data_IF_428274570168
#
_entry.id   IF_428274570168
#
_cell.length_a   1.000
_cell.length_b   1.000
_cell.length_c   1.000
_cell.angle_alpha   90.00
_cell.angle_beta   90.00
_cell.angle_gamma   90.00
#
_symmetry.space_group_name_H-M   'P 1'
#
loop_
_entity.id
_entity.type
_entity.pdbx_description
1 polymer ?
#
# COMPACT_ATOMS: atom_id res chain seq x y z
N UNK A 1 13.77 20.64 4.17
CA UNK A 1 13.50 19.77 3.40
C UNK A 1 12.22 20.25 2.32
N UNK A 2 12.98 20.49 0.61
CA UNK A 2 11.86 21.07 0.30
C UNK A 2 10.45 20.10 -0.62
N UNK A 3 10.13 19.94 -0.78
CA UNK A 3 8.74 19.68 -0.90
C UNK A 3 8.79 19.55 -2.69
N UNK A 4 8.25 18.83 -3.47
CA UNK A 4 7.91 19.48 -4.76
C UNK A 4 6.31 20.19 -4.70
N UNK A 5 5.77 19.31 -4.20
CA UNK A 5 4.15 20.47 -3.45
C UNK A 5 3.99 19.53 -2.11
N UNK A 6 2.97 21.20 -1.65
CA UNK A 6 2.17 20.89 -0.33
C UNK A 6 0.86 20.70 -0.43
N UNK A 7 0.08 20.44 0.17
CA UNK A 7 -1.20 20.56 0.36
C UNK A 7 -1.88 20.80 1.73
N UNK A 8 -2.59 21.20 2.69
CA UNK A 8 -2.87 21.86 3.47
C UNK A 8 -4.65 20.82 3.65
N UNK A 9 -4.43 20.40 5.13
CA UNK A 9 -5.55 19.76 5.33
C UNK A 9 -6.11 20.43 6.22
N UNK A 10 -7.94 20.70 6.03
CA UNK A 10 -8.37 21.61 6.79
C UNK A 10 -9.13 20.73 8.12
N UNK A 11 -9.47 21.98 8.87
CA UNK A 11 -9.98 20.74 9.98
C UNK A 11 -11.01 20.00 9.62
N UNK A 12 -11.19 18.94 10.34
CA UNK A 12 -12.24 17.85 10.22
C UNK A 12 -12.56 17.25 8.16
N UNK A 13 -11.39 17.89 7.59
CA UNK A 13 -10.79 16.91 6.27
C UNK A 13 -10.35 16.17 5.75
N UNK A 14 -10.63 14.88 5.13
CA UNK A 14 -9.66 13.72 4.86
C UNK A 14 -8.69 13.77 4.01
N UNK A 15 -7.94 13.04 3.62
CA UNK A 15 -6.44 12.65 2.66
C UNK A 15 -6.80 12.79 2.00
N UNK A 16 -8.09 12.00 1.50
CA UNK A 16 -9.19 11.97 -0.29
C UNK A 16 -9.79 13.39 -0.24
N UNK A 17 -10.34 14.27 0.31
CA UNK A 17 -11.09 15.14 0.72
C UNK A 17 -9.77 16.82 -0.13
N UNK A 18 -8.55 16.49 0.43
CA UNK A 18 -7.25 17.07 0.25
C UNK A 18 -6.63 16.75 -1.10
N UNK A 19 -6.78 15.57 -1.11
CA UNK A 19 -6.18 15.28 -2.62
C UNK A 19 -7.52 15.61 -3.83
N UNK A 20 -8.57 15.59 -3.68
CA UNK A 20 -9.50 16.08 -4.53
C UNK A 20 -9.72 17.21 -4.83
N UNK A 21 -9.54 18.58 -3.78
CA UNK A 21 -9.26 19.85 -3.79
C UNK A 21 -8.24 20.23 -4.78
N UNK A 22 -7.09 19.64 -4.87
CA UNK A 22 -6.17 19.26 -5.11
C UNK A 22 -6.12 19.02 -6.80
N UNK A 23 -7.03 18.35 -7.67
CA UNK A 23 -7.47 18.36 -8.43
C UNK A 23 -7.00 16.32 -8.79
N UNK A 24 -7.00 15.65 -7.58
CA UNK A 24 -6.12 14.13 -7.63
C UNK A 24 -7.62 13.59 -7.32
N UNK A 25 -7.83 12.64 -8.02
CA UNK A 25 -9.30 11.53 -7.48
C UNK A 25 -8.53 10.04 -6.30
N UNK A 26 -7.42 10.13 -6.45
CA UNK A 26 -6.74 8.81 -5.15
C UNK A 26 -5.32 9.10 -5.22
N UNK A 27 -4.42 8.62 -4.64
CA UNK A 27 -3.13 8.60 -4.56
C UNK A 27 -2.25 8.71 -5.28
N UNK A 28 -1.64 10.09 -5.63
CA UNK A 28 -0.68 9.78 -6.82
C UNK A 28 0.17 8.56 -6.82
N UNK A 29 0.57 8.62 -8.40
CA UNK A 29 1.83 7.30 -8.49
C UNK A 29 2.91 8.15 -8.39
N UNK A 30 4.58 7.01 -8.22
CA UNK A 30 5.65 7.56 -8.36
C UNK A 30 6.20 8.65 -7.17
N UNK A 31 5.30 8.38 -6.15
CA UNK A 31 5.84 9.72 -4.93
C UNK A 31 5.99 9.27 -3.61
N UNK A 32 6.40 10.29 -2.29
CA UNK A 32 6.53 9.75 -0.95
C UNK A 32 5.94 10.96 -1.06
N UNK A 33 4.97 10.54 0.20
CA UNK A 33 3.84 11.13 1.06
C UNK A 33 4.07 11.42 2.41
N UNK A 34 4.56 12.57 2.39
CA UNK A 34 4.77 12.76 4.28
C UNK A 34 3.73 13.17 4.73
N UNK A 35 2.68 12.46 5.44
CA UNK A 35 1.30 13.19 5.57
C UNK A 35 1.27 13.62 7.69
N UNK A 36 2.67 13.68 7.84
CA UNK A 36 2.50 14.52 9.16
C UNK A 36 1.86 14.07 10.49
N UNK A 37 0.43 13.55 9.93
CA UNK A 37 -0.18 13.50 10.99
C UNK A 37 -0.63 12.02 11.14
N UNK A 38 -1.04 10.90 11.31
CA UNK A 38 -1.82 9.77 11.51
C UNK A 38 -3.14 9.93 11.41
N UNK A 39 -3.30 8.41 11.02
CA UNK A 39 -5.24 8.53 10.94
C UNK A 39 -5.73 9.54 9.53
N UNK A 40 -4.99 10.24 9.02
CA UNK A 40 -6.29 11.00 7.88
C UNK A 40 -6.40 10.07 6.92
N UNK A 41 -7.01 8.70 7.36
CA UNK A 41 -7.31 7.78 5.82
C UNK A 41 -6.57 7.74 4.49
N UNK A 42 -5.49 7.27 4.16
CA UNK A 42 -4.79 7.43 3.32
C UNK A 42 -5.30 6.29 2.59
N UNK A 43 -4.94 5.16 3.39
CA UNK A 43 -5.17 3.64 2.76
C UNK A 43 -7.09 3.49 2.63
N UNK A 44 -7.78 4.28 3.12
CA UNK A 44 -9.34 4.28 2.95
C UNK A 44 -9.27 5.23 1.41
N UNK A 45 -8.34 5.99 1.17
CA UNK A 45 -7.96 6.58 -0.01
C UNK A 45 -7.88 5.50 -1.48
N UNK A 46 -6.94 4.29 -1.16
CA UNK A 46 -6.17 3.57 -2.31
C UNK A 46 -7.56 2.53 -1.87
N UNK A 47 -8.17 2.20 -0.56
CA UNK A 47 -9.00 1.02 -0.92
C UNK A 47 -10.24 1.46 -1.74
N UNK A 48 -10.58 2.50 -1.94
CA UNK A 48 -11.75 3.26 -3.18
C UNK A 48 -11.37 3.54 -4.26
N UNK A 49 -10.18 3.05 -4.21
CA UNK A 49 -9.72 3.63 -5.83
C UNK A 49 -9.92 3.03 -7.01
N UNK A 50 -10.33 3.10 -8.18
CA UNK A 50 -10.68 2.10 -9.25
C UNK A 50 -9.07 1.64 -10.06
N UNK A 51 -8.12 0.90 -9.19
CA UNK A 51 -7.57 -0.01 -10.10
C UNK A 51 -6.89 -0.99 -8.91
N UNK A 52 -5.93 -2.12 -9.12
CA UNK A 52 -5.73 -3.10 -8.74
C UNK A 52 -4.81 -2.86 -7.72
N UNK A 53 -4.71 -3.05 -6.50
CA UNK A 53 -3.90 -2.05 -5.60
C UNK A 53 -3.14 -3.42 -4.45
N UNK A 54 -1.69 -3.92 -4.13
CA UNK A 54 -1.76 -3.77 -3.16
C UNK A 54 -1.21 -3.28 -2.07
N UNK A 55 -1.52 -3.34 -0.69
CA UNK A 55 -0.97 -2.59 0.62
C UNK A 55 -0.70 -2.93 1.38
N UNK A 56 0.77 -2.45 1.80
CA UNK A 56 1.75 -3.09 2.94
C UNK A 56 1.36 -2.39 4.02
N UNK A 57 0.95 -3.09 5.11
CA UNK A 57 0.68 -2.26 6.49
C UNK A 57 1.40 -3.12 7.08
N UNK A 58 1.92 -2.80 8.56
CA UNK A 58 2.44 -3.55 9.45
C UNK A 58 1.70 -4.49 10.39
N UNK A 59 0.22 -3.76 10.60
CA UNK A 59 -0.12 -4.89 11.37
C UNK A 59 -1.64 -5.53 11.29
N UNK A 60 -1.38 -6.83 11.64
CA UNK A 60 -2.26 -8.11 11.16
C UNK A 60 -4.04 -7.59 11.34
N UNK A 61 -4.42 -7.05 12.53
CA UNK A 61 -5.44 -6.77 12.97
C UNK A 61 -5.63 -5.61 11.87
N UNK A 62 -5.62 -4.71 11.67
CA UNK A 62 -5.64 -3.63 11.07
C UNK A 62 -6.06 -3.57 9.61
N UNK A 63 -5.22 -4.74 8.71
CA UNK A 63 -5.54 -5.68 7.20
C UNK A 63 -6.78 -6.23 7.36
N UNK A 64 -7.08 -7.01 8.31
CA UNK A 64 -8.23 -7.91 8.36
C UNK A 64 -9.31 -6.68 8.70
N UNK A 65 -9.65 -6.03 9.44
CA UNK A 65 -10.36 -4.85 10.08
C UNK A 65 -10.78 -4.19 8.06
N UNK A 66 -9.86 -3.75 7.77
CA UNK A 66 -9.68 -3.17 6.32
C UNK A 66 -10.10 -3.70 5.52
N UNK A 67 -9.90 -5.10 5.18
CA UNK A 67 -10.42 -6.32 4.33
C UNK A 67 -11.99 -6.55 4.27
N UNK A 68 -12.00 -6.93 5.34
CA UNK A 68 -13.77 -7.01 6.01
C UNK A 68 -14.72 -5.82 5.34
N UNK A 69 -14.43 -5.02 5.78
CA UNK A 69 -15.11 -3.55 5.17
C UNK A 69 -15.31 -4.08 3.26
N UNK A 70 -14.64 -4.36 2.90
CA UNK A 70 -14.69 -4.01 1.22
C UNK A 70 -14.61 -5.85 0.79
N UNK A 71 -15.61 -5.71 0.07
CA UNK A 71 -16.17 -7.34 -1.01
C UNK A 71 -14.76 -7.23 -1.66
N UNK A 72 -13.85 -6.47 -2.07
CA UNK A 72 -13.09 -6.98 -2.99
C UNK A 72 -11.61 -6.84 -2.62
N UNK A 73 -11.68 -6.72 -1.34
CA UNK A 73 -10.44 -6.82 -0.59
C UNK A 73 -9.59 -8.03 -0.40
N UNK A 74 -8.72 -8.96 0.26
CA UNK A 74 -8.51 -9.87 0.53
C UNK A 74 -6.88 -9.50 2.10
N UNK A 75 -7.35 -9.68 2.63
CA UNK A 75 -6.13 -9.70 3.82
C UNK A 75 -4.89 -11.02 3.81
N UNK A 76 -4.12 -10.93 3.67
CA UNK A 76 -2.57 -11.72 3.13
C UNK A 76 -1.66 -11.83 4.33
N UNK A 77 -1.71 -12.39 5.30
CA UNK A 77 -0.77 -12.91 6.27
C UNK A 77 -0.06 -14.15 6.67
N UNK A 78 0.42 -14.55 7.64
CA UNK A 78 1.34 -15.58 7.86
C UNK A 78 -0.10 -16.85 7.97
N UNK A 79 -1.04 -16.66 8.69
CA UNK A 79 -2.46 -17.48 8.18
C UNK A 79 -2.66 -17.84 7.13
N UNK A 80 -2.73 -16.94 6.01
CA UNK A 80 -3.52 -17.36 4.79
C UNK A 80 -2.58 -17.70 3.64
N UNK A 81 -3.36 -18.96 2.82
CA UNK A 81 -2.63 -19.89 1.63
C UNK A 81 -2.32 -19.29 0.58
N UNK A 82 -1.50 -19.99 0.20
CA UNK A 82 -1.09 -19.28 -1.51
C UNK A 82 -2.31 -19.46 -2.29
N UNK A 83 -2.73 -20.68 -2.22
CA UNK A 83 -3.90 -21.19 -2.48
C UNK A 83 -5.17 -20.28 -2.46
N UNK A 84 -5.46 -19.69 -1.13
CA UNK A 84 -6.62 -18.45 -1.03
C UNK A 84 -6.37 -17.35 -2.22
N UNK A 85 -5.18 -16.85 -1.93
CA UNK A 85 -4.85 -15.98 -2.73
C UNK A 85 -5.19 -15.83 -4.10
N UNK A 86 -4.36 -16.96 -4.79
CA UNK A 86 -4.57 -17.28 -5.93
C UNK A 86 -6.43 -17.34 -6.14
N UNK A 87 -7.48 -18.38 -5.67
CA UNK A 87 -8.49 -18.44 -5.60
C UNK A 87 -9.39 -17.12 -5.70
N UNK A 88 -8.62 -16.06 -5.09
CA UNK A 88 -9.47 -14.59 -4.58
C UNK A 88 -9.19 -13.96 -6.22
N UNK A 89 -7.33 -14.11 -6.40
CA UNK A 89 -7.28 -13.31 -7.74
C UNK A 89 -8.15 -13.91 -9.04
N UNK A 90 -8.04 -15.13 -9.14
CA UNK A 90 -9.26 -15.72 -10.27
C UNK A 90 -10.32 -15.14 -10.21
N UNK A 91 -10.95 -15.42 -8.84
CA UNK A 91 -12.43 -14.40 -9.05
C UNK A 91 -12.96 -13.24 -8.77
N UNK A 92 -11.49 -12.40 -9.06
CA UNK A 92 -11.45 -11.16 -8.68
C UNK A 92 -10.33 -10.32 -9.91
N UNK A 93 -10.27 -11.04 -11.25
CA UNK A 93 -9.25 -10.78 -12.54
C UNK A 93 -9.60 -9.03 -13.00
N UNK A 94 -10.75 -9.42 -13.28
CA UNK A 94 -11.71 -8.07 -13.78
C UNK A 94 -11.99 -7.21 -13.27
N UNK A 95 -11.82 -6.93 -11.76
CA UNK A 95 -12.06 -5.93 -10.86
C UNK A 95 -11.26 -5.29 -10.22
N UNK A 96 -11.08 -4.09 -9.87
CA UNK A 96 -10.24 -3.46 -9.24
C UNK A 96 -9.62 -3.80 -7.40
N UNK A 97 -9.70 -5.04 -7.38
CA UNK A 97 -9.52 -5.91 -6.28
C UNK A 97 -8.30 -5.32 -5.24
N UNK A 98 -8.33 -5.12 -3.98
CA UNK A 98 -7.19 -4.61 -3.25
C UNK A 98 -6.73 -5.83 -2.07
N UNK A 99 -5.27 -5.88 -2.40
CA UNK A 99 -4.31 -7.54 -1.43
C UNK A 99 -3.95 -6.29 -0.57
N UNK A 100 -4.45 -6.29 0.69
CA UNK A 100 -3.56 -5.95 2.32
C UNK A 100 -2.75 -6.95 2.76
N UNK A 101 -1.82 -6.60 3.03
CA UNK A 101 -0.80 -7.57 3.43
C UNK A 101 0.32 -6.85 4.27
N UNK A 102 0.93 -8.17 5.22
CA UNK A 102 2.07 -7.41 6.21
C UNK A 102 3.20 -7.35 5.39
N UNK A 103 4.21 -7.19 5.67
CA UNK A 103 5.92 -7.14 4.94
C UNK A 103 6.03 -9.08 4.61
N UNK A 104 5.86 -9.85 5.73
CA UNK A 104 5.43 -11.46 5.92
C UNK A 104 5.32 -12.38 4.81
N UNK A 105 3.81 -11.14 4.29
CA UNK A 105 2.33 -12.32 3.53
C UNK A 105 2.74 -11.62 2.25
N UNK A 106 3.72 -10.73 1.94
CA UNK A 106 3.99 -10.66 0.35
C UNK A 106 4.38 -11.40 -0.46
N UNK A 107 5.65 -12.28 0.22
CA UNK A 107 6.11 -13.71 -0.98
C UNK A 107 4.69 -14.25 -1.25
N UNK A 108 3.80 -14.46 -0.35
CA UNK A 108 2.25 -15.42 -0.69
C UNK A 108 1.60 -14.85 -1.98
N UNK A 109 1.95 -13.40 -1.68
CA UNK A 109 1.24 -12.50 -2.60
C UNK A 109 1.51 -12.84 -4.19
N UNK A 110 3.25 -12.46 -4.39
CA UNK A 110 3.72 -12.55 -5.30
C UNK A 110 3.91 -14.17 -6.29
N UNK A 111 4.32 -15.37 -5.03
CA UNK A 111 3.79 -16.77 -5.61
C UNK A 111 2.55 -16.98 -6.25
N UNK A 112 1.44 -16.76 -5.52
CA UNK A 112 -0.07 -16.60 -6.37
C UNK A 112 -0.34 -16.16 -7.75
N UNK A 113 0.27 -14.28 -7.80
CA UNK A 113 -0.06 -13.74 -9.23
C UNK A 113 1.08 -14.58 -9.98
N UNK A 114 2.17 -14.88 -9.87
CA UNK A 114 2.89 -16.00 -10.32
C UNK A 114 2.15 -17.22 -10.89
N UNK A 115 1.10 -17.92 -10.31
CA UNK A 115 0.48 -19.07 -10.18
C UNK A 115 -0.64 -18.83 -11.67
N UNK A 116 -1.15 -17.65 -10.88
CA UNK A 116 -2.06 -17.35 -11.95
C UNK A 116 -1.63 -16.04 -12.97
N UNK A 117 -0.70 -16.03 -13.41
CA UNK A 117 0.20 -15.60 -14.68
C UNK A 117 -0.57 -13.97 -14.34
N UNK A 118 -0.65 -13.38 -13.62
CA UNK A 118 -0.72 -11.73 -13.08
C UNK A 118 1.08 -11.19 -12.73
N UNK A 119 0.98 -10.37 -13.87
CA UNK A 119 2.21 -9.30 -13.88
C UNK A 119 1.92 -8.17 -12.90
N UNK A 120 2.18 -8.31 -11.43
CA UNK A 120 2.10 -7.28 -10.49
C UNK A 120 2.69 -5.98 -10.76
N UNK A 121 4.14 -6.27 -11.33
CA UNK A 121 4.46 -4.73 -11.41
C UNK A 121 3.78 -4.01 -12.51
N UNK A 122 3.24 -4.45 -13.32
CA UNK A 122 2.83 -3.33 -14.33
C UNK A 122 1.20 -3.56 -13.87
N UNK A 123 0.30 -4.80 -13.81
CA UNK A 123 -1.01 -4.46 -13.54
C UNK A 123 -1.52 -3.91 -12.24
N UNK A 124 -0.60 -3.82 -10.96
CA UNK A 124 -0.93 -3.32 -9.69
C UNK A 124 -0.39 -1.90 -9.64
N UNK A 125 -1.02 -1.40 -8.21
CA UNK A 125 -0.36 -0.24 -7.31
C UNK A 125 0.04 -0.81 -6.08
N UNK A 126 1.70 -0.16 -5.83
CA UNK A 126 1.53 -0.78 -4.66
C UNK A 126 2.05 -0.26 -3.88
N UNK A 127 1.18 0.51 -2.53
CA UNK A 127 1.48 1.27 -1.51
C UNK A 127 2.07 1.14 0.16
N UNK A 128 3.09 1.86 0.15
CA UNK A 128 3.38 1.45 1.88
C UNK A 128 3.17 2.45 2.88
N UNK A 129 2.17 1.67 3.23
CA UNK A 129 1.21 2.95 4.27
C UNK A 129 2.14 2.62 5.99
N UNK A 130 2.36 3.65 6.59
CA UNK A 130 3.25 3.75 7.80
C UNK A 130 4.87 3.01 7.49
N UNK A 131 5.40 3.16 6.85
CA UNK A 131 6.53 2.79 6.14
C UNK A 131 7.71 3.23 7.17
N UNK A 132 7.57 4.14 8.03
CA UNK A 132 8.31 4.88 8.94
C UNK A 132 8.30 3.81 10.01
N UNK A 133 6.98 2.72 10.40
CA UNK A 133 7.01 1.81 11.52
C UNK A 133 7.55 0.09 10.97
N UNK A 134 7.83 0.30 9.49
CA UNK A 134 8.01 -1.03 8.87
C UNK A 134 9.63 -0.70 9.09
N UNK A 135 10.55 0.27 8.79
CA UNK A 135 11.49 0.46 9.31
C UNK A 135 12.24 0.43 10.83
N UNK A 136 11.46 1.14 11.44
CA UNK A 136 11.86 1.41 12.80
C UNK A 136 12.00 -0.22 13.64
N UNK A 137 10.89 -1.00 13.19
CA UNK A 137 10.47 -2.07 14.34
C UNK A 137 11.86 -2.78 13.79
N UNK A 138 12.72 -3.63 14.49
CA UNK A 138 13.86 -4.65 14.34
C UNK A 138 13.42 -6.13 13.98
N UNK A 139 12.16 -6.29 14.22
CA UNK A 139 11.12 -7.65 13.93
C UNK A 139 11.08 -7.90 12.49
N UNK A 140 10.90 -6.48 12.14
CA UNK A 140 10.33 -6.06 9.89
C UNK A 140 11.52 -6.01 9.87
N UNK A 141 13.31 -5.56 10.17
CA UNK A 141 13.66 -5.60 8.94
C UNK A 141 14.42 -6.30 8.28
N UNK A 142 14.32 -7.54 8.47
CA UNK A 142 14.53 -9.31 7.38
C UNK A 142 13.03 -9.30 6.29
N UNK A 143 12.12 -9.21 7.12
CA UNK A 143 10.73 -9.16 6.36
C UNK A 143 10.41 -8.15 4.88
N UNK A 144 11.02 -6.67 5.63
CA UNK A 144 10.54 -5.66 4.50
C UNK A 144 11.87 -5.78 3.99
N UNK A 145 12.87 -6.55 3.63
CA UNK A 145 13.38 -6.87 2.59
C UNK A 145 13.23 -6.93 1.43
N UNK A 146 12.77 -8.00 1.25
CA UNK A 146 11.96 -8.48 -0.27
C UNK A 146 10.92 -7.66 -0.54
N UNK A 147 9.85 -7.40 -0.16
CA UNK A 147 8.98 -5.95 -0.37
C UNK A 147 9.66 -4.74 -1.04
N UNK A 148 10.43 -4.04 -0.56
CA UNK A 148 11.41 -3.33 -0.70
C UNK A 148 11.90 -3.07 -2.30
N UNK A 149 12.34 -4.45 -2.20
CA UNK A 149 13.57 -4.53 -3.18
C UNK A 149 12.48 -4.81 -4.45
N UNK A 150 10.71 -5.67 -4.41
CA UNK A 150 10.07 -5.59 -5.24
C UNK A 150 9.45 -4.46 -5.81
N UNK A 151 9.20 -3.79 -4.82
CA UNK A 151 8.34 -1.77 -4.72
C UNK A 151 9.20 -1.04 -5.59
N UNK A 152 10.27 -1.49 -6.23
CA UNK A 152 11.07 -0.39 -7.12
C UNK A 152 10.99 -0.66 -8.55
N UNK A 153 10.32 -2.09 -8.46
CA UNK A 153 10.48 -2.34 -10.21
C UNK A 153 8.94 -2.53 -10.25
N UNK A 154 7.65 -2.05 -9.50
CA UNK A 154 6.31 -1.98 -10.25
C UNK A 154 6.33 -0.42 -11.17
N UNK A 155 5.60 -0.04 -11.78
CA UNK A 155 5.36 0.83 -12.39
C UNK A 155 4.53 2.07 -11.87
N UNK A 156 3.57 2.07 -10.87
CA UNK A 156 2.91 2.15 -10.19
C UNK A 156 3.04 2.52 -9.02
N UNK A 157 3.87 3.02 -7.74
CA UNK A 157 4.08 2.73 -6.21
C UNK A 157 3.74 4.25 -5.37
N UNK A 158 3.67 4.07 -4.18
CA UNK A 158 3.75 5.05 -3.33
C UNK A 158 4.13 4.52 -1.93
N UNK A 159 4.59 5.75 -1.30
CA UNK A 159 5.24 5.22 -0.02
C UNK A 159 4.82 6.84 0.98
N UNK A 160 3.93 6.20 1.79
CA UNK A 160 3.34 7.21 2.70
C UNK A 160 3.94 6.87 4.24
N UNK A 161 4.40 8.02 5.29
CA UNK A 161 4.91 8.02 6.26
C UNK A 161 3.89 9.08 7.12
N UNK A 162 3.84 9.23 8.27
CA UNK A 162 3.42 10.07 9.04
C UNK A 162 4.48 10.81 10.04
N UNK A 163 6.34 10.38 9.47
CA UNK A 163 7.05 11.11 9.96
C UNK A 163 8.21 11.49 8.65
N UNK A 164 8.78 12.67 8.37
CA UNK A 164 8.96 12.83 7.42
C UNK A 164 10.17 11.98 7.03
N UNK A 165 10.15 11.41 5.73
CA UNK A 165 11.42 10.38 5.21
C UNK A 165 12.15 11.63 4.68
N UNK A 166 13.72 11.52 5.17
CA UNK A 166 14.73 12.30 4.56
C UNK A 166 15.42 11.51 4.17
N UNK A 167 15.80 11.79 2.69
CA UNK A 167 16.71 11.26 1.76
C UNK A 167 18.03 11.69 2.04
N UNK A 168 18.45 10.62 2.57
CA UNK A 168 20.38 10.68 2.42
C UNK A 168 20.93 11.60 1.25
N UNK A 169 21.37 12.86 1.46
CA UNK A 169 22.20 13.33 0.10
C UNK A 169 23.54 12.45 -0.01
N UNK A 170 23.92 11.86 -1.38
CA UNK A 170 25.09 11.18 -1.48
C UNK A 170 25.75 12.64 -1.71
N UNK A 171 26.74 12.29 -0.23
CA UNK A 171 28.31 13.19 -0.33
C UNK A 171 28.92 12.56 -1.56
#
# INVERSE_FOLDING_TARGET
MEYDRTYSIRKGEYFADALKRAGKDFIPTNCIINKLLPGLGATHCELTAPRKSIIIEPNVPVIESKAKKHKNALAVYKGVTIRKVADFLEENRDKHYKLLTTPEGFTKIKEAMQAVEIDMYTECFILFDECEKLVQDVHYRDSIREPMNDFFRFQNKALISATPIIPEKDN
#
